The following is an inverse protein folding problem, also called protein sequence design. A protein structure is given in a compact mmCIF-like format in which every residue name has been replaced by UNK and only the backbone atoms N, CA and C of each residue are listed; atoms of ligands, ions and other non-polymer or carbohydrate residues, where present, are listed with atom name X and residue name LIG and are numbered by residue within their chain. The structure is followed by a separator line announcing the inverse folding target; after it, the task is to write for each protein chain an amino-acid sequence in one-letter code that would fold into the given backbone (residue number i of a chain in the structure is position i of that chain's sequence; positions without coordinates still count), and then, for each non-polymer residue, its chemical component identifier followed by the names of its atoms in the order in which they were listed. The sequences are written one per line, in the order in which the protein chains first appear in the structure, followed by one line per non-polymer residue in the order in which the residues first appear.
data_IF_046169892328
#
_entry.id   IF_046169892328
#
_cell.length_a   1.000
_cell.length_b   1.000
_cell.length_c   1.000
_cell.angle_alpha   90.00
_cell.angle_beta   90.00
_cell.angle_gamma   90.00
#
_symmetry.space_group_name_H-M   'P 1'
#
loop_
_entity.id
_entity.type
_entity.pdbx_description
1 polymer ?
#
# COMPACT_ATOMS: atom_id res chain seq x y z
N UNK A 1 12.44 17.86 6.14
CA UNK A 1 13.69 17.49 5.93
C UNK A 1 13.93 16.94 4.34
N UNK A 2 15.43 16.65 3.57
CA UNK A 2 15.40 16.20 2.22
C UNK A 2 16.80 15.17 2.47
N UNK A 3 16.59 14.15 1.44
CA UNK A 3 18.01 13.76 1.27
C UNK A 3 18.24 13.39 -0.34
N UNK A 4 19.11 13.48 -0.67
CA UNK A 4 19.74 12.96 -1.91
C UNK A 4 19.69 11.53 -1.66
N UNK A 5 19.06 11.04 -2.46
CA UNK A 5 18.86 8.98 -2.96
C UNK A 5 20.27 8.71 -3.83
N UNK A 6 19.88 10.15 -5.19
CA UNK A 6 21.41 9.73 -6.16
C UNK A 6 20.97 10.96 -6.56
N UNK A 7 21.93 11.17 -7.84
CA UNK A 7 22.24 12.08 -8.31
C UNK A 7 20.56 12.97 -8.89
N UNK A 8 19.92 11.92 -9.17
CA UNK A 8 18.23 12.52 -9.57
C UNK A 8 16.97 12.20 -9.21
N UNK A 9 17.45 11.39 -7.59
CA UNK A 9 16.82 10.84 -6.88
C UNK A 9 16.81 11.57 -5.57
N UNK A 10 15.61 12.39 -4.78
CA UNK A 10 15.57 12.73 -3.82
C UNK A 10 14.39 12.14 -2.65
N UNK A 11 14.95 11.93 -1.54
CA UNK A 11 13.46 11.75 -0.77
C UNK A 11 13.55 12.83 0.26
N UNK A 12 11.88 13.50 0.21
CA UNK A 12 11.80 14.87 0.51
C UNK A 12 10.50 13.95 2.04
N UNK A 13 10.70 14.63 3.61
CA UNK A 13 9.88 14.08 4.45
C UNK A 13 9.41 15.52 4.81
N UNK A 14 7.91 15.57 4.62
CA UNK A 14 7.22 16.69 5.07
C UNK A 14 5.94 16.03 5.67
N UNK A 15 5.26 17.30 6.28
CA UNK A 15 3.25 17.04 6.68
C UNK A 15 2.85 17.39 5.61
N UNK A 16 1.98 16.82 5.57
CA UNK A 16 0.60 17.34 4.55
C UNK A 16 -0.45 15.99 4.29
N UNK A 17 -1.46 16.74 3.80
CA UNK A 17 -2.45 15.76 3.02
C UNK A 17 -1.77 15.21 1.44
N UNK A 18 -1.62 13.49 1.53
CA UNK A 18 -1.45 12.78 0.67
C UNK A 18 -2.12 13.11 -0.91
N UNK A 19 -3.62 13.28 -0.38
CA UNK A 19 -4.52 13.22 -1.82
C UNK A 19 -4.50 15.04 -2.37
N UNK A 20 -4.03 15.82 -1.93
CA UNK A 20 -4.08 17.36 -2.09
C UNK A 20 -2.80 17.32 -3.04
N UNK A 21 -2.01 16.31 -3.38
CA UNK A 21 -0.81 16.51 -4.00
C UNK A 21 -0.59 16.13 -5.70
N UNK A 22 0.32 16.88 -5.87
CA UNK A 22 0.14 16.54 -7.59
C UNK A 22 1.42 15.14 -7.86
N UNK A 23 0.77 14.38 -8.49
CA UNK A 23 1.80 13.07 -8.50
C UNK A 23 1.38 11.63 -8.55
N UNK A 24 2.26 10.92 -8.69
CA UNK A 24 1.70 9.58 -8.03
C UNK A 24 1.62 8.94 -6.67
N UNK A 25 0.39 8.69 -5.96
CA UNK A 25 0.34 8.67 -4.62
C UNK A 25 -0.10 7.17 -4.06
N UNK A 26 0.78 6.44 -3.51
CA UNK A 26 0.99 5.36 -2.62
C UNK A 26 -0.27 4.91 -2.03
N UNK A 27 -0.86 4.02 -1.94
CA UNK A 27 -2.07 3.17 -1.16
C UNK A 27 -1.41 2.37 -0.65
N UNK A 28 -1.50 2.31 0.71
CA UNK A 28 -1.13 0.57 1.57
C UNK A 28 -2.38 -0.13 1.58
N UNK A 29 -2.76 -1.42 1.34
CA UNK A 29 -3.87 -2.43 0.92
C UNK A 29 -3.19 -3.10 2.20
N UNK A 30 -4.50 -4.42 2.07
CA UNK A 30 -4.51 -5.46 2.67
C UNK A 30 -3.77 -6.13 1.63
N UNK A 31 -3.63 -7.47 1.92
CA UNK A 31 -2.92 -8.73 1.44
C UNK A 31 -4.01 -9.31 0.28
N UNK A 32 -5.43 -8.97 0.18
CA UNK A 32 -6.69 -9.23 -0.80
C UNK A 32 -6.57 -7.85 -1.54
N UNK A 33 -6.16 -6.70 -1.71
CA UNK A 33 -6.39 -5.30 -2.30
C UNK A 33 -8.31 -5.52 -2.36
N UNK A 34 -8.89 -5.47 -0.90
CA UNK A 34 -9.87 -5.30 -0.40
C UNK A 34 -10.16 -3.83 -1.21
N UNK A 35 -11.99 -4.14 -2.00
CA UNK A 35 -12.57 -2.48 -1.95
C UNK A 35 -13.89 -2.44 -0.88
N UNK A 36 -13.90 -3.61 -0.21
CA UNK A 36 -15.21 -3.40 0.87
C UNK A 36 -14.87 -2.28 2.03
N UNK A 37 -15.28 -1.27 1.81
CA UNK A 37 -15.41 -0.22 3.49
C UNK A 37 -15.93 -0.87 4.19
N UNK A 38 -15.32 -0.67 5.56
CA UNK A 38 -16.40 -1.17 6.87
C UNK A 38 -16.25 -2.17 7.32
N UNK A 39 -17.05 -2.29 8.44
CA UNK A 39 -16.94 -4.27 8.36
C UNK A 39 -16.15 -4.97 9.02
N UNK A 40 -15.58 -4.06 9.52
CA UNK A 40 -13.25 -5.22 9.88
C UNK A 40 -12.48 -5.22 8.74
N UNK A 41 -13.04 -4.97 7.18
CA UNK A 41 -12.24 -5.08 6.13
C UNK A 41 -11.61 -3.73 5.83
N UNK A 42 -12.01 -2.88 5.60
CA UNK A 42 -11.33 -1.24 5.27
C UNK A 42 -11.78 -0.31 6.37
N UNK A 43 -10.71 0.21 7.32
CA UNK A 43 -11.05 1.01 8.13
C UNK A 43 -11.43 1.90 7.74
N UNK A 44 -12.60 2.99 7.68
CA UNK A 44 -13.10 4.42 7.19
C UNK A 44 -11.93 5.50 7.10
N UNK A 45 -11.16 5.38 8.16
CA UNK A 45 -10.06 6.28 8.52
C UNK A 45 -8.67 5.92 8.22
N UNK A 46 -8.63 5.20 7.84
CA UNK A 46 -7.27 4.49 6.84
C UNK A 46 -6.87 5.52 6.25
N UNK A 47 -5.77 5.10 5.04
CA UNK A 47 -5.42 5.90 3.68
C UNK A 47 -6.16 5.32 2.97
N UNK A 48 -6.35 3.99 2.94
CA UNK A 48 -6.52 3.10 2.29
C UNK A 48 -8.36 3.31 2.19
N UNK A 49 -8.96 3.25 3.22
CA UNK A 49 -10.48 3.85 3.41
C UNK A 49 -10.56 5.19 3.13
N UNK A 50 -9.79 6.62 2.92
CA UNK A 50 -9.68 7.30 2.66
C UNK A 50 -9.79 7.23 0.46
N UNK A 51 -8.82 6.57 0.29
CA UNK A 51 -8.82 6.33 -1.18
C UNK A 51 -10.42 5.66 -1.57
N UNK A 52 -11.19 4.43 -1.26
CA UNK A 52 -12.14 4.28 -1.32
C UNK A 52 -13.17 4.96 -1.34
N UNK A 53 -13.31 5.43 -0.34
CA UNK A 53 -14.30 7.22 -0.04
C UNK A 53 -14.13 7.84 -1.20
N UNK A 54 -12.51 8.61 -1.49
CA UNK A 54 -12.81 9.23 -2.99
C UNK A 54 -13.62 8.65 -4.25
N UNK A 55 -13.74 7.69 -4.18
CA UNK A 55 -14.06 6.87 -5.37
C UNK A 55 -15.53 5.98 -4.69
N UNK A 56 -16.20 6.65 -3.98
CA UNK A 56 -17.61 6.10 -3.79
C UNK A 56 -18.45 6.36 -5.00
N UNK A 57 -19.22 5.05 -5.40
CA UNK A 57 -19.26 4.89 -6.46
C UNK A 57 -19.48 4.56 -7.84
N UNK A 58 -18.22 4.33 -7.36
CA UNK A 58 -17.05 3.64 -8.23
C UNK A 58 -16.61 2.26 -7.88
N UNK A 59 -17.02 1.71 -7.05
CA UNK A 59 -16.27 0.53 -6.77
C UNK A 59 -16.23 -0.80 -7.32
N UNK A 60 -16.94 -1.29 -8.27
CA UNK A 60 -17.09 -2.16 -9.22
C UNK A 60 -16.44 -1.72 -10.23
N UNK A 61 -15.93 -0.53 -10.50
CA UNK A 61 -14.93 -0.35 -11.71
C UNK A 61 -13.32 -0.28 -10.60
N UNK A 62 -13.64 0.11 -9.79
CA UNK A 62 -12.08 0.11 -9.19
C UNK A 62 -11.15 -1.49 -9.05
N UNK A 63 -12.89 -2.17 -8.11
CA UNK A 63 -12.35 -3.79 -7.94
C UNK A 63 -11.72 -4.53 -9.60
N UNK A 64 -12.74 -4.07 -10.74
CA UNK A 64 -12.07 -4.88 -11.73
C UNK A 64 -11.23 -4.47 -12.45
N UNK A 65 -10.21 -3.24 -12.07
CA UNK A 65 -8.98 -2.62 -12.21
C UNK A 65 -8.17 -3.60 -11.67
N UNK A 66 -8.59 -3.27 -10.68
CA UNK A 66 -7.63 -3.93 -9.19
C UNK A 66 -7.28 -5.72 -9.32
N UNK A 67 -8.39 -6.57 -10.11
CA UNK A 67 -8.29 -7.53 -10.33
C UNK A 67 -7.34 -7.53 -11.74
N UNK A 68 -7.90 -7.31 -12.62
CA UNK A 68 -7.25 -7.69 -14.05
C UNK A 68 -5.33 -6.72 -13.95
N UNK A 69 -5.16 -6.71 -12.99
CA UNK A 69 -3.80 -5.69 -12.31
C UNK A 69 -3.27 -6.60 -11.77
N UNK A 70 -3.54 -7.94 -10.84
CA UNK A 70 -3.45 -8.69 -10.05
C UNK A 70 -3.02 -10.06 -10.73
N UNK A 71 -4.31 -10.13 -12.13
CA UNK A 71 -4.17 -11.03 -13.12
C UNK A 71 -2.38 -11.49 -13.31
N UNK A 72 -1.63 -10.57 -13.30
CA UNK A 72 -0.13 -10.55 -13.95
C UNK A 72 0.75 -10.94 -12.62
N UNK A 73 0.25 -10.61 -11.65
CA UNK A 73 1.08 -10.97 -10.26
C UNK A 73 0.64 -12.66 -9.64
N UNK A 74 1.93 -13.19 -8.96
CA UNK A 74 2.04 -14.53 -8.58
C UNK A 74 1.32 -14.55 -6.96
N UNK A 75 0.06 -15.05 -7.13
CA UNK A 75 -0.70 -15.03 -5.52
C UNK A 75 0.20 -15.63 -4.59
N UNK A 76 -0.28 -15.99 -3.22
CA UNK A 76 0.19 -16.43 -2.58
C UNK A 76 -0.30 -18.16 -2.22
N UNK A 77 0.69 -19.34 -2.97
CA UNK A 77 0.60 -20.27 -2.93
C UNK A 77 -0.26 -21.30 -1.71
N UNK A 78 -0.82 -21.66 -1.21
CA UNK A 78 -1.51 -22.73 -0.12
C UNK A 78 -1.84 -21.59 0.85
N UNK A 79 -2.51 -21.04 0.77
CA UNK A 79 -3.45 -20.04 1.50
C UNK A 79 -4.70 -20.71 1.46
N UNK A 80 -5.19 -21.53 2.48
CA UNK A 80 -6.13 -22.31 2.54
C UNK A 80 -7.25 -21.46 4.07
N UNK A 81 -6.52 -20.21 4.13
CA UNK A 81 -7.42 -19.17 4.78
C UNK A 81 -9.15 -18.79 4.46
N UNK A 82 -9.93 -19.27 5.07
CA UNK A 82 -11.34 -18.87 4.44
C UNK A 82 -11.27 -17.72 5.02
N UNK A 83 -12.33 -16.65 4.46
CA UNK A 83 -12.54 -15.36 4.78
C UNK A 83 -14.13 -15.89 5.38
N UNK A 84 -14.39 -15.40 6.71
CA UNK A 84 -16.05 -15.85 6.80
C UNK A 84 -16.44 -14.35 7.37
N UNK A 85 -15.72 -13.31 7.38
CA UNK A 85 -16.40 -12.20 7.55
C UNK A 85 -17.40 -11.26 6.79
N UNK A 86 -16.87 -11.27 5.46
CA UNK A 86 -18.27 -10.88 4.41
C UNK A 86 -18.38 -11.82 3.44
N UNK A 87 -19.41 -12.14 2.99
CA UNK A 87 -19.78 -12.69 1.51
C UNK A 87 -19.16 -11.56 0.30
N UNK A 88 -18.78 -12.59 -0.63
CA UNK A 88 -18.47 -12.07 -1.78
C UNK A 88 -17.43 -11.37 -2.00
N UNK A 89 -16.53 -11.55 -0.79
CA UNK A 89 -15.08 -10.99 -0.72
C UNK A 89 -14.05 -11.71 -1.72
N UNK A 90 -12.38 -11.38 -1.79
CA UNK A 90 -11.31 -11.65 -2.81
C UNK A 90 -11.26 -12.76 -1.94
N UNK A 91 -10.73 -14.09 -2.37
CA UNK A 91 -10.58 -15.03 -1.60
C UNK A 91 -8.93 -15.02 -1.45
N UNK A 92 -8.14 -14.55 -2.94
CA UNK A 92 -6.94 -15.53 -3.38
C UNK A 92 -5.71 -13.75 -2.07
N UNK A 93 -4.94 -14.15 -1.76
CA UNK A 93 -4.08 -13.48 -0.88
C UNK A 93 -2.66 -13.24 -1.78
N UNK A 94 -1.94 -11.93 -1.80
CA UNK A 94 -1.01 -11.51 -2.86
C UNK A 94 0.14 -11.46 -1.23
N UNK A 95 1.57 -11.68 -1.60
CA UNK A 95 2.49 -11.54 -1.22
C UNK A 95 2.68 -10.00 -0.25
N UNK A 96 3.43 -9.96 0.56
CA UNK A 96 3.36 -8.74 1.05
C UNK A 96 4.55 -7.91 0.17
N UNK A 97 4.03 -6.24 -0.02
CA UNK A 97 4.57 -6.06 -1.23
C UNK A 97 4.57 -6.05 -2.59
N UNK A 98 4.06 -6.91 -2.79
CA UNK A 98 3.04 -7.13 -3.85
C UNK A 98 2.48 -5.76 -4.23
N UNK A 99 2.55 -5.11 -5.60
CA UNK A 99 2.50 -3.27 -6.12
C UNK A 99 1.88 -3.62 -7.27
N UNK A 100 0.45 -2.77 -7.73
CA UNK A 100 -0.21 -2.64 -8.87
C UNK A 100 0.18 -1.15 -8.89
N UNK A 101 -0.28 -0.79 -10.18
CA UNK A 101 -0.68 0.52 -10.92
C UNK A 101 -2.24 0.85 -11.29
N UNK A 102 -2.97 2.03 -10.50
CA UNK A 102 -4.17 2.40 -11.30
C UNK A 102 -3.71 3.66 -11.46
N UNK A 103 -5.06 4.11 -12.69
CA UNK A 103 -5.01 5.08 -13.25
C UNK A 103 -6.36 5.68 -12.98
N UNK A 104 -6.85 6.52 -12.58
CA UNK A 104 -8.24 6.67 -11.94
C UNK A 104 -8.85 8.10 -12.61
N UNK A 105 -9.22 8.30 -13.38
CA UNK A 105 -9.65 9.99 -13.88
C UNK A 105 -8.34 10.82 -13.93
N UNK A 106 -7.61 10.20 -14.61
CA UNK A 106 -6.21 10.80 -14.56
C UNK A 106 -5.30 11.05 -13.51
N UNK A 107 -5.58 10.29 -12.10
CA UNK A 107 -4.79 10.25 -11.35
C UNK A 107 -4.26 8.71 -11.23
N UNK A 108 -2.57 8.84 -11.22
CA UNK A 108 -2.06 8.07 -10.93
C UNK A 108 -1.69 7.44 -9.51
N UNK A 109 -1.92 6.22 -9.16
CA UNK A 109 -2.03 5.73 -7.70
C UNK A 109 -0.75 4.25 -7.83
N UNK A 110 -0.05 3.91 -6.89
CA UNK A 110 0.51 2.49 -6.69
C UNK A 110 0.05 1.85 -5.29
N UNK A 111 -0.65 0.67 -5.59
CA UNK A 111 -1.38 0.46 -4.08
C UNK A 111 -0.50 -1.04 -3.90
N UNK A 112 -0.23 -0.69 -2.57
CA UNK A 112 1.17 -2.23 -1.78
C UNK A 112 0.17 -2.50 -1.16
N UNK A 113 0.75 -4.52 -0.92
CA UNK A 113 -0.18 -4.70 -0.33
C UNK A 113 1.19 -4.82 1.24
N UNK A 114 0.59 -4.40 2.30
CA UNK A 114 1.05 -4.32 3.61
C UNK A 114 0.99 -4.45 4.66
N UNK A 115 -0.30 -5.49 4.87
CA UNK A 115 -1.00 -5.47 6.09
C UNK A 115 -2.00 -7.43 5.98
N UNK A 116 -1.62 -8.29 6.78
CA UNK A 116 -2.35 -9.30 6.29
C UNK A 116 -3.68 -9.73 7.91
N UNK A 117 -4.45 -10.18 7.39
CA UNK A 117 -5.06 -10.69 8.48
C UNK A 117 -4.72 -11.29 9.02
N UNK A 118 -4.86 -11.81 10.51
CA UNK A 118 -3.98 -12.62 11.26
C UNK A 118 -5.45 -13.77 11.66
N UNK A 119 -5.11 -14.58 12.28
CA UNK A 119 -6.27 -15.85 12.80
C UNK A 119 -7.26 -15.52 13.08
N UNK A 120 -7.17 -14.68 13.79
CA UNK A 120 -8.76 -13.78 14.65
C UNK A 120 -9.40 -12.81 13.96
N UNK A 121 -8.92 -12.33 12.24
CA UNK A 121 -9.38 -11.50 11.48
C UNK A 121 -8.97 -9.99 11.43
N UNK A 122 -7.84 -9.58 11.88
CA UNK A 122 -7.76 -8.58 12.65
C UNK A 122 -6.42 -8.02 11.55
N UNK A 123 -6.59 -6.69 10.86
CA UNK A 123 -5.25 -6.59 10.18
C UNK A 123 -4.22 -6.42 10.84
N UNK A 124 -3.05 -6.79 10.83
CA UNK A 124 -1.77 -6.50 11.05
C UNK A 124 -0.51 -6.51 9.87
N UNK A 125 0.63 -5.64 10.35
CA UNK A 125 1.63 -5.48 9.82
C UNK A 125 2.73 -6.56 10.51
N UNK A 126 3.49 -7.42 9.63
CA UNK A 126 4.66 -8.61 9.98
C UNK A 126 5.88 -7.62 10.54
N UNK A 127 6.28 -6.93 11.50
CA UNK A 127 7.07 -6.31 11.61
C UNK A 127 8.46 -6.79 11.39
N UNK A 128 8.94 -8.18 11.32
CA UNK A 128 9.93 -9.04 10.43
C UNK A 128 9.96 -8.79 9.03
N UNK A 129 8.73 -8.53 8.58
CA UNK A 129 8.49 -8.81 7.08
C UNK A 129 8.51 -6.91 6.45
N UNK A 130 8.56 -6.07 7.52
CA UNK A 130 7.99 -4.59 6.89
C UNK A 130 9.21 -3.81 6.51
N UNK A 131 10.07 -4.37 6.52
CA UNK A 131 11.70 -3.75 5.87
C UNK A 131 11.59 -4.14 4.39
N UNK A 132 11.48 -5.64 4.54
CA UNK A 132 11.39 -6.00 2.78
C UNK A 132 10.17 -5.29 1.96
N UNK A 133 8.86 -5.48 2.48
CA UNK A 133 8.14 -4.48 2.29
C UNK A 133 7.95 -3.50 1.76
N UNK A 134 9.15 -2.59 2.47
CA UNK A 134 9.80 -0.94 1.87
C UNK A 134 10.34 -1.18 0.70
N UNK A 135 11.53 -2.01 0.78
CA UNK A 135 12.18 -1.95 -0.21
C UNK A 135 11.98 -2.27 -1.16
N UNK A 136 10.73 -3.74 -1.81
CA UNK A 136 10.13 -3.86 -2.63
C UNK A 136 9.11 -2.57 -2.88
N UNK A 137 8.91 -2.13 -2.29
CA UNK A 137 7.82 -0.72 -2.58
C UNK A 137 9.01 0.08 -3.53
N UNK A 138 10.32 0.48 -2.88
CA UNK A 138 11.31 1.55 -3.85
C UNK A 138 11.26 1.01 -5.01
N UNK A 139 11.18 -0.12 -4.89
CA UNK A 139 12.04 -1.02 -6.60
C UNK A 139 10.53 -1.00 -7.37
N UNK A 140 9.64 -0.91 -7.21
CA UNK A 140 8.09 -1.19 -7.68
C UNK A 140 8.38 1.16 -8.32
N UNK A 141 8.45 1.30 -6.95
CA UNK A 141 8.13 2.87 -7.26
C UNK A 141 9.20 3.62 -8.55
N UNK A 142 10.65 2.88 -8.65
CA UNK A 142 11.38 3.44 -9.82
C UNK A 142 10.85 2.64 -11.07
N UNK A 143 10.26 1.61 -11.09
CA UNK A 143 9.87 1.08 -12.40
C UNK A 143 8.63 1.82 -12.49
N UNK A 144 7.22 2.28 -11.90
CA UNK A 144 6.28 2.89 -12.10
C UNK A 144 5.72 4.29 -12.38
N UNK A 145 7.12 4.91 -11.74
CA UNK A 145 6.71 6.24 -11.24
C UNK A 145 7.55 7.14 -12.71
N UNK A 146 7.63 6.49 -13.95
CA UNK A 146 7.76 7.34 -15.48
C UNK A 146 8.88 8.99 -14.89
N UNK A 147 9.08 8.37 -13.79
CA UNK A 147 10.29 9.94 -13.07
C UNK A 147 8.73 11.40 -12.72
N UNK A 148 7.50 10.62 -12.52
CA UNK A 148 6.96 12.30 -11.72
C UNK A 148 6.97 11.56 -10.20
N UNK A 149 6.52 12.46 -9.57
CA UNK A 149 6.96 12.82 -8.04
C UNK A 149 6.26 11.88 -7.84
N UNK A 150 6.14 10.60 -6.40
CA UNK A 150 5.74 9.85 -6.03
C UNK A 150 5.60 10.48 -4.30
N UNK A 151 4.34 10.01 -3.72
CA UNK A 151 4.34 10.59 -2.56
C UNK A 151 3.55 9.37 -1.89
N UNK A 152 4.61 8.94 -1.03
CA UNK A 152 3.62 7.95 0.23
C UNK A 152 3.54 8.15 1.61
N UNK A 153 2.39 7.81 2.24
CA UNK A 153 2.30 7.76 3.52
C UNK A 153 3.48 7.47 4.51
N UNK A 154 2.94 7.77 5.90
CA UNK A 154 4.08 6.97 6.61
C UNK A 154 3.14 5.71 7.04
N UNK A 155 3.93 4.39 6.11
CA UNK A 155 3.27 3.04 6.51
C UNK A 155 3.42 2.70 7.29
N UNK A 156 2.62 2.32 8.09
CA UNK A 156 2.12 1.74 9.86
C UNK A 156 2.19 2.43 10.89
N UNK A 157 2.23 3.77 10.47
CA UNK A 157 1.78 4.91 11.28
C UNK A 157 0.12 4.94 11.83
N UNK A 158 -0.47 4.28 11.30
CA UNK A 158 -2.12 4.39 11.36
C UNK A 158 -2.33 3.20 12.37
N UNK A 159 -3.60 2.36 12.33
CA UNK A 159 -4.73 2.01 13.39
C UNK A 159 -3.71 0.29 12.80
N UNK A 160 -2.80 -0.13 11.60
CA UNK A 160 -2.80 -1.58 11.20
C UNK A 160 -1.33 -1.75 12.74
N UNK A 161 -1.58 -1.54 14.02
CA UNK A 161 -1.19 -2.06 15.02
C UNK A 161 0.32 -2.43 15.24
N UNK A 162 1.49 -1.61 14.28
CA UNK A 162 2.52 -1.55 14.64
C UNK A 162 3.29 -1.15 15.72
N UNK A 163 3.73 -2.06 16.07
CA UNK A 163 4.72 -1.68 17.32
C UNK A 163 5.81 -0.82 17.31
N UNK A 164 5.86 0.01 16.43
CA UNK A 164 7.30 0.77 16.31
C UNK A 164 6.79 2.25 16.32
N UNK A 165 7.70 2.94 16.87
CA UNK A 165 7.34 4.44 16.90
C UNK A 165 7.96 4.95 15.35
N UNK A 166 6.86 6.42 15.30
CA UNK A 166 7.13 6.98 14.38
C UNK A 166 8.11 7.15 13.46
N UNK A 167 9.21 7.70 14.03
CA UNK A 167 10.76 7.68 13.76
C UNK A 167 10.67 6.13 13.58
N UNK A 168 11.20 5.40 13.99
CA UNK A 168 11.75 3.95 14.03
C UNK A 168 11.16 3.60 12.31
N UNK A 169 9.64 3.62 12.39
CA UNK A 169 9.05 3.89 10.56
C UNK A 169 9.57 4.67 9.59
N UNK A 170 9.53 5.79 10.33
CA UNK A 170 10.39 6.81 9.24
C UNK A 170 11.85 5.97 8.61
N UNK A 171 12.80 6.00 9.91
CA UNK A 171 14.03 5.30 9.77
C UNK A 171 13.95 4.12 8.55
N UNK A 172 13.40 3.26 9.05
CA UNK A 172 13.33 2.08 8.26
C UNK A 172 13.30 2.66 6.29
N UNK A 173 11.94 3.28 6.37
CA UNK A 173 11.66 4.04 5.51
C UNK A 173 12.98 4.70 4.49
N UNK A 174 13.65 5.44 5.46
CA UNK A 174 14.86 6.03 5.06
C UNK A 174 15.73 5.69 4.29
N UNK A 175 16.21 4.25 5.45
CA UNK A 175 17.27 3.40 4.98
C UNK A 175 16.64 2.17 3.59
N UNK A 176 15.89 1.75 3.85
CA UNK A 176 15.18 1.13 2.92
C UNK A 176 15.33 2.01 1.32
N UNK A 177 15.11 3.18 1.09
CA UNK A 177 15.67 3.99 0.01
C UNK A 177 16.51 4.15 -0.16
N UNK A 178 17.42 4.27 0.68
CA UNK A 178 19.08 4.62 0.66
C UNK A 178 19.50 3.23 0.47
N UNK A 179 19.01 1.65 0.35
CA UNK A 179 19.33 0.86 -0.11
C UNK A 179 18.92 0.47 -1.40
N UNK A 180 17.90 0.57 -2.20
CA UNK A 180 17.27 0.83 -3.02
C UNK A 180 18.39 1.58 -4.18
N UNK A 181 18.56 2.53 -3.98
CA UNK A 181 19.24 3.48 -5.06
C UNK A 181 20.49 3.61 -5.18
N UNK A 182 21.35 3.02 -4.21
CA UNK A 182 22.79 3.02 -4.07
C UNK A 182 23.84 1.75 -4.93
#
# INVERSE_FOLDING_TARGET
MSLDLTKTTKLTVSFGDLFAKDGIKVIPVNEYFDTHLGDGIVAPNTIHGLFLKKYKGQTPRIDSMIRKELERKEPLSGSDRKRDMVKDLPETPYPLGTCIRLIIDNKKYILVAVTRFNENEHVDINLPEYPIVIQKLFYEMEQLSDANPVYMPLIGGGQAGVKLTKMQLLNTIIRAGQNSFS
#
